data_IF_646132328088
#
_entry.id   IF_646132328088
#
_cell.length_a   1.000
_cell.length_b   1.000
_cell.length_c   1.000
_cell.angle_alpha   90.00
_cell.angle_beta   90.00
_cell.angle_gamma   90.00
#
_symmetry.space_group_name_H-M   'P 1'
#
loop_
_entity.id
_entity.type
_entity.pdbx_description
1 polymer ?
#
# COMPACT_ATOMS: atom_id res chain seq x y z
N UNK A 1 -0.21 -8.47 10.12
CA UNK A 1 0.76 -8.39 9.09
C UNK A 1 0.20 -8.63 7.48
N UNK A 2 0.06 -9.57 6.98
CA UNK A 2 -0.58 -9.96 6.11
C UNK A 2 -2.37 -9.17 6.03
N UNK A 3 -2.74 -9.31 7.28
CA UNK A 3 -3.69 -8.80 7.24
C UNK A 3 -4.02 -7.19 6.58
N UNK A 4 -3.15 -5.98 7.07
CA UNK A 4 -3.24 -5.06 6.57
C UNK A 4 -2.81 -5.02 5.17
N UNK A 5 -2.19 -5.87 4.59
CA UNK A 5 -1.59 -5.65 3.06
C UNK A 5 -3.04 -5.91 2.30
N UNK A 6 -3.95 -7.64 3.10
CA UNK A 6 -4.85 -8.30 2.50
C UNK A 6 -6.02 -7.10 2.47
N UNK A 7 -6.34 -6.16 3.54
CA UNK A 7 -7.17 -5.06 3.95
C UNK A 7 -7.35 -4.40 2.43
N UNK A 8 -5.82 -3.74 2.74
CA UNK A 8 -5.59 -2.69 1.27
C UNK A 8 -6.10 -3.26 -0.23
N UNK A 9 -5.37 -4.52 -0.40
CA UNK A 9 -5.69 -5.39 -1.55
C UNK A 9 -7.08 -5.42 -1.66
N UNK A 10 -7.67 -6.50 -0.84
CA UNK A 10 -8.90 -6.82 -0.79
C UNK A 10 -10.05 -6.06 -0.99
N UNK A 11 -10.06 -4.92 0.20
CA UNK A 11 -11.61 -4.09 0.24
C UNK A 11 -11.54 -3.24 -0.91
N UNK A 12 -10.21 -2.30 -0.88
CA UNK A 12 -9.82 -0.97 -1.98
C UNK A 12 -9.71 -1.26 -3.31
N UNK A 13 -8.82 -2.22 -3.67
CA UNK A 13 -8.85 -2.31 -4.73
C UNK A 13 -10.29 -3.24 -5.41
N UNK A 14 -10.68 -3.93 -4.97
CA UNK A 14 -12.02 -4.46 -5.29
C UNK A 14 -13.08 -3.36 -5.23
N UNK A 15 -13.51 -2.79 -4.49
CA UNK A 15 -14.36 -1.53 -4.96
C UNK A 15 -13.78 -0.79 -6.34
N UNK A 16 -12.81 -0.48 -6.58
CA UNK A 16 -11.84 0.08 -7.44
C UNK A 16 -12.75 -0.84 -9.14
N UNK A 17 -12.49 -1.66 -8.74
CA UNK A 17 -12.50 -2.91 -9.89
C UNK A 17 -13.63 -3.43 -10.09
N UNK A 18 -14.56 -3.16 -9.19
CA UNK A 18 -16.19 -2.78 -9.05
C UNK A 18 -16.92 -1.70 -10.31
N UNK A 19 -15.98 -0.21 -9.94
CA UNK A 19 -16.52 1.10 -10.12
C UNK A 19 -16.06 0.88 -12.17
N UNK A 20 -14.59 -0.02 -12.44
CA UNK A 20 -15.03 -0.78 -13.97
C UNK A 20 -16.09 -1.42 -14.74
N UNK A 21 -16.88 -1.88 -14.45
CA UNK A 21 -18.01 -2.20 -14.66
C UNK A 21 -19.29 -1.96 -14.54
N UNK A 22 -19.90 -0.69 -15.18
CA UNK A 22 -20.84 0.13 -14.90
C UNK A 22 -21.89 -0.33 -15.66
N UNK A 23 -23.44 0.07 -15.01
CA UNK A 23 -24.38 -0.49 -15.79
C UNK A 23 -25.44 0.56 -15.85
N UNK A 24 -26.48 0.69 -16.19
CA UNK A 24 -27.66 1.67 -16.37
C UNK A 24 -27.87 3.07 -16.96
N UNK A 25 -26.64 3.19 -17.43
CA UNK A 25 -26.36 4.75 -18.21
C UNK A 25 -27.20 4.32 -19.35
N UNK A 26 -28.06 3.73 -20.02
CA UNK A 26 -28.90 3.27 -21.33
C UNK A 26 -28.19 3.21 -22.51
N UNK A 27 -28.31 3.38 -23.80
CA UNK A 27 -27.68 3.21 -24.74
C UNK A 27 -27.63 4.24 -26.32
N UNK A 28 -27.70 5.28 -25.68
CA UNK A 28 -27.56 6.36 -26.22
C UNK A 28 -26.31 6.67 -26.93
N UNK A 29 -25.42 6.97 -27.69
CA UNK A 29 -24.41 7.52 -27.78
C UNK A 29 -23.08 7.96 -26.94
N UNK A 30 -23.71 9.03 -26.68
CA UNK A 30 -23.19 9.88 -25.31
C UNK A 30 -23.15 9.31 -23.88
N UNK A 31 -24.34 7.79 -23.83
CA UNK A 31 -24.20 7.20 -22.50
C UNK A 31 -23.12 6.20 -22.27
N UNK A 32 -23.18 5.62 -23.60
CA UNK A 32 -21.77 4.66 -24.09
C UNK A 32 -20.75 5.50 -23.63
N UNK A 33 -20.20 6.44 -23.90
CA UNK A 33 -19.09 7.41 -23.83
C UNK A 33 -18.41 7.74 -22.21
N UNK A 34 -20.12 8.34 -21.89
CA UNK A 34 -19.57 8.88 -20.62
C UNK A 34 -19.45 7.57 -19.61
N UNK A 35 -20.24 6.51 -19.97
CA UNK A 35 -19.72 4.84 -19.56
C UNK A 35 -18.33 4.20 -19.21
N UNK A 36 -17.94 3.98 -20.65
CA UNK A 36 -16.60 4.24 -20.67
C UNK A 36 -15.39 4.94 -20.67
N UNK A 37 -15.98 6.43 -20.38
CA UNK A 37 -14.68 7.39 -19.32
C UNK A 37 -14.70 7.01 -17.93
N UNK A 38 -15.69 6.98 -17.42
CA UNK A 38 -15.73 6.65 -16.03
C UNK A 38 -15.35 5.26 -15.38
N UNK A 39 -15.77 4.18 -16.68
CA UNK A 39 -15.23 2.32 -16.20
C UNK A 39 -13.42 2.75 -16.71
N UNK A 40 -12.88 3.49 -17.43
CA UNK A 40 -11.20 3.82 -17.67
C UNK A 40 -10.70 4.39 -16.20
N UNK A 41 -11.77 5.82 -15.72
CA UNK A 41 -10.86 6.00 -14.69
C UNK A 41 -11.12 5.67 -13.31
N UNK A 42 -12.14 4.45 -13.55
CA UNK A 42 -11.71 3.36 -12.65
C UNK A 42 -10.61 2.38 -12.55
N UNK A 43 -10.49 1.92 -14.39
CA UNK A 43 -9.27 1.10 -14.38
C UNK A 43 -8.97 1.05 -15.88
N UNK A 44 -7.45 1.31 -15.66
CA UNK A 44 -6.87 1.01 -17.39
C UNK A 44 -6.32 2.39 -17.90
N UNK A 45 -6.77 3.72 -17.28
CA UNK A 45 -5.92 4.57 -17.66
C UNK A 45 -4.86 4.86 -16.67
N UNK A 46 -3.98 5.97 -17.30
CA UNK A 46 -2.42 5.91 -16.36
C UNK A 46 -2.74 6.59 -14.87
N UNK A 47 -3.81 7.19 -14.90
CA UNK A 47 -4.15 8.12 -13.48
C UNK A 47 -5.71 7.63 -12.85
N UNK A 48 -6.16 6.03 -13.20
CA UNK A 48 -6.75 5.23 -12.74
C UNK A 48 -7.24 5.38 -11.11
N UNK A 49 -8.02 4.98 -10.59
CA UNK A 49 -8.23 4.80 -9.07
C UNK A 49 -7.44 3.62 -8.70
N UNK A 50 -7.75 2.71 -9.48
CA UNK A 50 -6.67 1.41 -9.28
C UNK A 50 -5.15 1.13 -9.30
N UNK A 51 -4.70 2.77 -10.12
CA UNK A 51 -3.28 2.72 -10.40
C UNK A 51 -2.88 3.44 -9.08
N UNK A 52 -3.58 4.73 -8.24
CA UNK A 52 -3.02 5.08 -7.46
C UNK A 52 -3.60 4.81 -6.59
N UNK A 53 -4.44 3.75 -6.24
CA UNK A 53 -4.32 3.09 -5.46
C UNK A 53 -3.26 2.05 -4.54
N UNK A 54 -2.98 1.27 -5.74
CA UNK A 54 -1.50 0.79 -5.84
C UNK A 54 -0.26 1.36 -5.46
N UNK A 55 -0.39 2.83 -5.85
CA UNK A 55 1.02 3.36 -5.60
C UNK A 55 1.17 4.05 -3.98
N UNK A 56 -0.33 4.22 -3.09
CA UNK A 56 -0.44 4.35 -2.10
C UNK A 56 -0.10 3.64 -1.17
N UNK A 57 -0.59 2.29 -1.66
CA UNK A 57 -0.18 0.65 -0.72
C UNK A 57 1.23 0.74 -0.74
N UNK A 58 2.11 0.73 -2.41
CA UNK A 58 3.17 0.51 -2.18
C UNK A 58 4.21 1.66 -1.45
N UNK A 59 3.57 2.95 -1.09
CA UNK A 59 4.16 3.70 -0.60
C UNK A 59 4.37 3.73 1.43
N UNK A 60 3.15 3.30 1.72
CA UNK A 60 2.95 2.93 2.96
C UNK A 60 3.17 1.69 3.56
N UNK A 61 3.60 0.55 2.31
CA UNK A 61 4.35 -0.94 2.61
C UNK A 61 6.15 -0.18 2.61
N UNK A 62 6.47 0.27 2.12
CA UNK A 62 8.16 0.85 2.60
C UNK A 62 8.23 1.85 3.40
N UNK A 63 7.11 2.59 3.61
CA UNK A 63 7.04 3.19 4.89
C UNK A 63 7.55 2.78 6.11
N UNK A 64 6.71 1.70 6.31
CA UNK A 64 6.61 0.37 7.38
C UNK A 64 7.77 -0.37 7.10
N UNK A 65 8.28 -1.02 6.13
CA UNK A 65 9.31 -2.08 5.96
C UNK A 65 10.56 -1.12 6.28
N UNK A 66 11.26 -0.17 6.13
CA UNK A 66 12.26 1.07 6.48
C UNK A 66 11.81 1.39 8.09
N UNK A 67 10.89 1.49 8.48
CA UNK A 67 10.57 1.42 10.01
C UNK A 67 11.12 0.24 10.86
N UNK A 68 10.36 -0.50 10.43
CA UNK A 68 10.96 -2.51 10.84
C UNK A 68 12.19 -2.59 10.65
N UNK A 69 12.87 -2.02 9.82
CA UNK A 69 14.51 -2.16 9.48
C UNK A 69 15.28 -1.14 10.44
N UNK A 70 14.76 -0.03 10.78
CA UNK A 70 15.69 1.13 11.67
C UNK A 70 15.37 0.93 13.09
N UNK A 71 14.10 0.11 13.27
CA UNK A 71 13.64 -0.76 15.02
C UNK A 71 14.89 -1.56 15.23
N UNK A 72 14.88 -2.77 14.19
CA UNK A 72 15.75 -3.72 14.10
C UNK A 72 17.51 -3.52 14.44
N UNK A 73 17.80 -2.39 13.17
CA UNK A 73 19.47 -1.98 13.96
C UNK A 73 19.16 -0.93 15.10
N UNK A 74 18.26 -0.18 15.62
CA UNK A 74 18.50 0.12 16.72
C UNK A 74 18.46 -0.66 18.01
N UNK A 75 17.39 -1.57 17.71
CA UNK A 75 17.61 -2.68 18.90
C UNK A 75 19.19 -3.87 18.64
N UNK A 76 19.80 -3.87 17.88
CA UNK A 76 20.62 -4.80 18.20
C UNK A 76 21.77 -3.62 18.19
N UNK A 77 21.69 -2.14 17.93
CA UNK A 77 23.24 -1.51 18.46
C UNK A 77 22.58 -0.93 19.96
N UNK A 78 21.83 -1.41 20.73
CA UNK A 78 21.30 -1.31 21.86
C UNK A 78 22.04 -2.65 22.60
N UNK A 79 21.74 -3.83 22.12
CA UNK A 79 22.03 -5.03 22.58
C UNK A 79 23.96 -4.90 22.66
N UNK A 80 24.29 -4.19 21.71
CA UNK A 80 25.81 -4.60 21.55
C UNK A 80 26.44 -3.56 22.40
N UNK A 81 25.61 -2.49 22.46
CA UNK A 81 26.26 -1.21 23.69
C UNK A 81 26.47 -2.05 24.90
N UNK A 82 25.09 -2.73 25.34
CA UNK A 82 24.91 -3.19 27.01
C UNK A 82 26.11 -4.52 26.80
N UNK A 83 26.50 -5.10 25.92
CA UNK A 83 26.98 -6.18 26.07
C UNK A 83 28.64 -5.50 26.30
N UNK A 84 29.41 -4.54 25.60
CA UNK A 84 30.45 -3.79 25.74
C UNK A 84 30.58 -3.21 27.03
N UNK A 85 29.89 -2.61 27.29
CA UNK A 85 29.25 -1.51 28.85
C UNK A 85 29.80 -2.97 30.20
N UNK A 86 29.21 -4.27 29.96
CA UNK A 86 29.06 -5.07 30.65
C UNK A 86 30.73 -5.92 30.38
N UNK A 87 31.20 -6.09 29.40
CA UNK A 87 32.59 -6.44 29.46
C UNK A 87 33.52 -5.09 29.82
N UNK A 88 33.11 -4.04 30.13
CA UNK A 88 34.14 -3.19 30.59
C UNK A 88 33.76 -3.31 32.07
N UNK A 89 32.99 -3.20 32.61
CA UNK A 89 32.77 -3.37 34.10
C UNK A 89 33.29 -4.49 34.38
N UNK A 90 33.38 -6.08 33.73
CA UNK A 90 33.61 -6.89 34.16
C UNK A 90 35.42 -7.43 34.39
N UNK A 91 36.00 -5.90 33.94
CA UNK A 91 37.19 -5.74 33.43
C UNK A 91 37.81 -4.91 34.35
N UNK A 92 37.06 -4.31 35.65
CA UNK A 92 37.78 -3.41 35.90
C UNK A 92 37.58 -3.59 37.75
#
# INVERSE_FOLDING_TARGET
METMRKHLDEDLLRTARRLARLNGFGTLPSSVVMKEAFEKKAEGAPDSAGRQYRAAVDVVVAMRDTYDAVIQKLTAQDQANAAAINQATEGA
#
